data_IF_211242210576
#
_entry.id   IF_211242210576
#
_cell.length_a   1.000
_cell.length_b   1.000
_cell.length_c   1.000
_cell.angle_alpha   90.00
_cell.angle_beta   90.00
_cell.angle_gamma   90.00
#
_symmetry.space_group_name_H-M   'P 1'
#
loop_
_entity.id
_entity.type
_entity.pdbx_description
1 polymer ?
#
# COMPACT_ATOMS: atom_id res chain seq x y z
N UNK A 1 5.75 1.97 -19.98
CA UNK A 1 5.09 0.30 -20.62
C UNK A 1 3.50 0.67 -20.94
N UNK A 2 3.11 0.21 -22.18
CA UNK A 2 1.87 0.13 -22.07
C UNK A 2 1.11 -1.09 -21.17
N UNK A 3 -0.26 -1.11 -20.87
CA UNK A 3 -0.54 -2.65 -20.47
C UNK A 3 -0.39 -3.61 -21.24
N UNK A 4 -0.96 -3.39 -22.79
CA UNK A 4 -0.23 -4.96 -23.44
C UNK A 4 0.84 -5.41 -23.47
N UNK A 5 2.16 -4.20 -23.29
CA UNK A 5 3.21 -4.48 -23.29
C UNK A 5 3.68 -5.79 -21.81
N UNK A 6 2.73 -4.99 -20.95
CA UNK A 6 3.06 -5.15 -19.38
C UNK A 6 2.21 -6.98 -19.41
N UNK A 7 1.18 -6.92 -20.25
CA UNK A 7 0.53 -8.04 -19.25
C UNK A 7 0.90 -9.25 -19.75
N UNK A 8 1.67 -9.06 -21.47
CA UNK A 8 2.63 -9.92 -21.90
C UNK A 8 3.67 -10.37 -21.18
N UNK A 9 4.50 -9.51 -20.54
CA UNK A 9 5.56 -9.58 -19.76
C UNK A 9 5.44 -10.40 -18.52
N UNK A 10 3.98 -10.06 -18.26
CA UNK A 10 3.72 -10.55 -16.92
C UNK A 10 3.20 -11.58 -16.33
N UNK A 11 2.79 -12.11 -18.34
CA UNK A 11 2.48 -13.73 -18.50
C UNK A 11 0.63 -13.64 -17.76
N UNK A 12 0.14 -12.51 -17.50
CA UNK A 12 -1.25 -12.88 -17.42
C UNK A 12 -2.45 -11.90 -18.77
N UNK A 13 -3.60 -11.89 -18.36
CA UNK A 13 -4.49 -11.91 -19.78
C UNK A 13 -4.56 -10.08 -19.83
N UNK A 14 -4.61 -9.71 -21.10
CA UNK A 14 -4.91 -7.88 -21.04
C UNK A 14 -5.93 -7.62 -20.08
N UNK A 15 -7.18 -8.22 -20.47
CA UNK A 15 -7.91 -8.25 -19.14
C UNK A 15 -7.80 -7.75 -17.91
N UNK A 16 -6.92 -8.76 -17.18
CA UNK A 16 -6.40 -8.94 -16.13
C UNK A 16 -5.99 -7.58 -15.70
N UNK A 17 -4.73 -7.40 -16.40
CA UNK A 17 -3.98 -6.40 -16.35
C UNK A 17 -4.92 -5.07 -16.09
N UNK A 18 -5.90 -4.74 -17.09
CA UNK A 18 -6.62 -3.52 -17.28
C UNK A 18 -7.71 -3.62 -15.89
N UNK A 19 -8.40 -4.29 -15.35
CA UNK A 19 -8.77 -4.45 -13.92
C UNK A 19 -8.14 -4.33 -12.77
N UNK A 20 -7.19 -4.89 -12.84
CA UNK A 20 -6.03 -4.25 -11.73
C UNK A 20 -6.09 -2.48 -11.70
N UNK A 21 -5.58 -2.17 -12.78
CA UNK A 21 -5.34 -0.73 -13.34
C UNK A 21 -6.53 0.15 -12.92
N UNK A 22 -7.76 -0.93 -13.29
CA UNK A 22 -8.93 0.13 -12.94
C UNK A 22 -9.46 -0.41 -11.79
N UNK A 23 -8.70 -0.91 -10.67
CA UNK A 23 -9.15 -0.97 -9.26
C UNK A 23 -10.54 -1.84 -8.88
N UNK A 24 -11.13 -2.70 -10.31
CA UNK A 24 -11.86 -4.02 -9.78
C UNK A 24 -11.48 -5.26 -9.72
N UNK A 25 -10.15 -5.47 -9.59
CA UNK A 25 -9.58 -6.63 -9.34
C UNK A 25 -8.59 -6.14 -8.73
N UNK A 26 -8.11 -6.99 -7.54
CA UNK A 26 -6.83 -6.70 -6.70
C UNK A 26 -5.56 -8.08 -7.50
N UNK A 27 -4.48 -7.35 -7.51
CA UNK A 27 -3.20 -7.97 -7.72
C UNK A 27 -3.24 -9.61 -7.32
N UNK A 28 -2.63 -10.86 -7.81
CA UNK A 28 -2.27 -12.16 -7.11
C UNK A 28 -0.73 -11.50 -6.38
N UNK A 29 -0.94 -11.90 -4.99
CA UNK A 29 0.11 -11.30 -4.03
C UNK A 29 1.71 -11.79 -4.40
N UNK A 30 1.49 -13.57 -4.32
CA UNK A 30 2.83 -14.03 -5.56
C UNK A 30 3.77 -13.45 -6.44
N UNK A 31 3.17 -12.90 -7.54
CA UNK A 31 2.85 -11.60 -8.38
C UNK A 31 3.69 -10.79 -8.16
N UNK A 32 3.45 -10.06 -7.03
CA UNK A 32 4.00 -8.54 -7.09
C UNK A 32 5.20 -8.05 -6.65
N UNK A 33 6.09 -9.16 -6.23
CA UNK A 33 7.41 -9.01 -6.85
C UNK A 33 8.06 -8.74 -8.58
N UNK A 34 7.40 -10.03 -9.23
CA UNK A 34 7.86 -9.99 -10.52
C UNK A 34 6.86 -8.86 -11.40
N UNK A 35 6.44 -8.19 -10.56
CA UNK A 35 5.36 -7.42 -11.22
C UNK A 35 6.24 -6.13 -11.05
N UNK A 36 6.44 -5.92 -10.01
CA UNK A 36 7.63 -4.65 -9.26
C UNK A 36 8.94 -4.67 -10.50
N UNK A 37 9.64 -5.66 -10.84
CA UNK A 37 10.77 -5.89 -12.03
C UNK A 37 10.75 -5.96 -13.39
N UNK A 38 9.35 -6.17 -13.45
CA UNK A 38 8.79 -6.22 -15.00
C UNK A 38 8.52 -4.50 -15.48
N UNK A 39 8.08 -3.89 -14.08
CA UNK A 39 7.94 -2.43 -14.24
C UNK A 39 9.15 -1.68 -13.95
N UNK A 40 10.22 -2.23 -13.36
CA UNK A 40 11.62 -1.38 -13.75
C UNK A 40 11.91 -1.27 -12.25
N UNK A 41 10.65 -1.33 -11.46
CA UNK A 41 11.26 -0.95 -9.71
C UNK A 41 12.34 -1.72 -9.27
N UNK A 42 13.03 -0.79 -8.62
CA UNK A 42 14.27 -0.54 -8.04
C UNK A 42 14.67 -0.25 -6.20
N UNK A 43 15.02 -1.17 -5.38
CA UNK A 43 15.49 -0.59 -3.72
C UNK A 43 13.84 -0.42 -3.62
N UNK A 44 13.63 1.16 -2.88
CA UNK A 44 12.36 1.48 -2.25
C UNK A 44 11.16 1.73 -2.83
N UNK A 45 11.58 2.07 -4.12
CA UNK A 45 10.46 1.66 -4.97
C UNK A 45 9.74 0.30 -5.33
N UNK A 46 10.52 -0.59 -5.18
CA UNK A 46 10.00 -2.27 -5.21
C UNK A 46 9.13 -2.15 -3.76
N UNK A 47 9.54 -2.05 -2.44
CA UNK A 47 9.21 -2.39 -1.65
C UNK A 47 7.71 -1.73 -0.97
N UNK A 48 7.99 -0.70 -1.65
CA UNK A 48 7.20 0.37 -1.47
C UNK A 48 5.44 -0.20 -2.72
N UNK A 49 5.95 -0.31 -3.78
CA UNK A 49 4.76 -1.45 -4.37
C UNK A 49 4.60 -2.52 -4.13
N UNK A 50 5.12 -2.83 -3.71
CA UNK A 50 5.07 -4.92 -2.85
C UNK A 50 4.11 -4.49 -1.73
N UNK A 51 4.56 -3.31 -0.30
CA UNK A 51 3.52 -3.05 0.13
C UNK A 51 2.41 -2.54 0.01
N UNK A 52 2.23 -1.47 -0.94
CA UNK A 52 0.99 -0.82 -1.75
C UNK A 52 0.00 -2.42 -1.83
N UNK A 53 0.44 -3.05 -2.73
CA UNK A 53 -0.01 -4.32 -2.83
C UNK A 53 -0.48 -5.14 -2.35
N UNK A 54 0.13 -5.41 -0.75
CA UNK A 54 -0.25 -6.43 0.44
C UNK A 54 -1.52 -5.14 1.14
N UNK A 55 -0.90 -3.93 1.21
CA UNK A 55 -2.15 -3.08 1.52
C UNK A 55 -3.45 -3.36 0.90
N UNK A 56 -3.84 -3.69 -0.12
CA UNK A 56 -5.13 -3.64 -0.84
C UNK A 56 -5.93 -5.14 -0.54
N UNK A 57 -4.97 -5.85 0.05
CA UNK A 57 -5.67 -7.43 0.57
C UNK A 57 -5.76 -7.29 2.58
N UNK A 58 -5.13 -6.07 2.75
CA UNK A 58 -5.07 -6.05 4.26
C UNK A 58 -7.13 -6.03 4.58
N UNK A 59 -7.25 -6.85 5.28
CA UNK A 59 -8.51 -6.87 6.15
C UNK A 59 -8.94 -5.70 6.64
N UNK A 60 -10.53 -5.37 5.76
CA UNK A 60 -10.82 -3.76 6.77
C UNK A 60 -11.12 -3.59 8.34
N UNK A 61 -11.10 -4.66 8.80
CA UNK A 61 -11.08 -4.75 10.35
C UNK A 61 -9.61 -4.55 10.72
N UNK A 62 -8.35 -4.83 10.07
CA UNK A 62 -7.20 -4.57 10.31
C UNK A 62 -7.13 -2.95 9.84
N UNK A 63 -7.23 -2.73 8.77
CA UNK A 63 -7.20 -1.04 8.33
C UNK A 63 -7.86 -0.03 9.59
N UNK A 64 -9.11 -0.47 9.68
CA UNK A 64 -9.96 0.32 11.38
C UNK A 64 -9.22 0.36 12.44
N UNK A 65 -8.57 -0.48 12.86
CA UNK A 65 -8.08 -1.05 13.69
C UNK A 65 -6.66 -0.02 14.08
N UNK A 66 -6.36 -0.09 12.78
CA UNK A 66 -4.62 0.60 12.80
C UNK A 66 -5.51 2.40 12.85
N UNK A 67 -6.48 2.77 12.14
CA UNK A 67 -6.85 4.20 11.96
C UNK A 67 -6.80 4.56 13.47
N UNK A 68 -7.83 3.60 14.77
CA UNK A 68 -8.20 4.05 16.00
C UNK A 68 -6.60 3.84 16.60
N UNK A 69 -5.58 3.30 16.30
CA UNK A 69 -4.45 3.24 16.91
C UNK A 69 -3.89 4.59 16.78
N UNK A 70 -3.88 4.85 15.72
CA UNK A 70 -3.13 6.08 14.60
C UNK A 70 -4.00 7.82 15.56
N UNK A 71 -4.86 7.41 16.13
CA UNK A 71 -5.80 8.80 16.43
C UNK A 71 -5.46 8.63 18.06
N UNK A 72 -5.30 7.30 18.74
CA UNK A 72 -4.73 7.57 20.02
C UNK A 72 -3.36 7.57 20.15
N UNK A 73 -2.70 7.29 19.11
CA UNK A 73 -0.69 7.89 19.36
C UNK A 73 -0.80 9.13 18.67
N UNK A 74 -1.52 10.00 18.25
CA UNK A 74 -2.14 11.62 18.31
C UNK A 74 -2.44 12.29 19.49
N UNK A 75 -3.68 11.45 19.97
CA UNK A 75 -3.59 12.29 21.31
C UNK A 75 -3.27 12.29 22.47
N UNK A 76 -2.31 11.17 22.29
CA UNK A 76 -0.99 10.74 23.51
C UNK A 76 0.22 11.55 23.06
N UNK A 77 0.14 11.72 22.14
CA UNK A 77 1.87 13.07 21.90
C UNK A 77 0.87 13.95 22.13
N UNK A 78 -0.09 14.94 21.78
CA UNK A 78 -0.47 15.96 21.90
C UNK A 78 -0.81 16.42 23.26
N UNK A 79 -0.94 15.69 24.45
CA UNK A 79 -1.36 15.68 25.75
C UNK A 79 0.36 15.63 26.29
N UNK A 80 1.05 15.00 26.29
CA UNK A 80 2.84 14.90 26.33
C UNK A 80 3.05 16.23 26.25
N UNK A 81 3.08 16.85 25.15
CA UNK A 81 3.55 18.42 24.89
C UNK A 81 2.95 19.06 25.35
N UNK A 82 1.91 19.21 25.83
CA UNK A 82 1.46 20.54 26.94
C UNK A 82 2.57 21.34 28.19
N UNK A 83 3.13 22.38 27.94
CA UNK A 83 4.12 22.41 28.51
C UNK A 83 3.63 23.12 30.13
N UNK A 84 4.07 22.54 31.05
CA UNK A 84 3.94 22.69 32.25
C UNK A 84 3.34 24.15 32.75
N UNK A 85 2.22 24.35 32.92
CA UNK A 85 2.06 25.94 33.72
C UNK A 85 2.88 25.99 34.45
N UNK A 86 3.76 26.86 34.26
CA UNK A 86 4.38 27.83 35.55
C UNK A 86 3.09 28.48 36.21
N UNK A 87 3.14 27.82 37.75
CA UNK A 87 2.65 28.44 38.61
C UNK A 87 3.56 29.85 39.11
N UNK A 88 3.07 31.17 38.75
CA UNK A 88 3.55 32.25 39.07
C UNK A 88 2.49 32.75 40.14
#
# INVERSE_FOLDING_TARGET
>A
MTITAFSKAAGVSRNMADFVVRNKRRPQLDQLGAWAEILGLRGNERDEFVLAGNWVHTPELIRKRLADLEAEVQRLKTRTSKPGRKKR
#
